data_IF_116848748308
#
_entry.id   IF_116848748308
#
_cell.length_a   1.000
_cell.length_b   1.000
_cell.length_c   1.000
_cell.angle_alpha   90.00
_cell.angle_beta   90.00
_cell.angle_gamma   90.00
#
_symmetry.space_group_name_H-M   'P 1'
#
loop_
_entity.id
_entity.type
_entity.pdbx_description
1 polymer ?
#
# COMPACT_ATOMS: atom_id res chain seq x y z
N UNK A 1 -2.15 -11.49 -21.93
CA UNK A 1 -1.00 -10.40 -21.64
C UNK A 1 -1.00 -10.14 -20.10
N UNK A 2 -2.25 -10.78 -19.22
CA UNK A 2 -2.69 -10.00 -18.05
C UNK A 2 -1.58 -10.41 -17.03
N UNK A 3 -1.09 -11.72 -17.16
CA UNK A 3 0.03 -12.63 -16.36
C UNK A 3 1.34 -11.80 -16.33
N UNK A 4 1.49 -11.30 -17.58
CA UNK A 4 3.30 -10.63 -17.21
C UNK A 4 2.93 -9.52 -16.72
N UNK A 5 1.82 -8.27 -16.55
CA UNK A 5 1.58 -7.46 -16.01
C UNK A 5 1.40 -7.63 -14.26
N UNK A 6 0.44 -8.50 -13.82
CA UNK A 6 0.39 -9.48 -12.46
C UNK A 6 1.31 -9.76 -12.15
N UNK A 7 3.01 -10.40 -12.88
CA UNK A 7 3.88 -10.46 -12.24
C UNK A 7 4.39 -9.82 -11.28
N UNK A 8 4.41 -8.61 -12.23
CA UNK A 8 5.30 -7.04 -11.09
C UNK A 8 3.74 -6.27 -10.05
N UNK A 9 2.63 -6.47 -10.43
CA UNK A 9 1.60 -5.89 -9.54
C UNK A 9 1.75 -6.77 -8.26
N UNK A 10 1.55 -7.87 -8.39
CA UNK A 10 1.75 -8.74 -6.97
C UNK A 10 2.25 -8.48 -6.12
N UNK A 11 3.68 -8.28 -6.43
CA UNK A 11 4.94 -7.83 -5.49
C UNK A 11 4.79 -6.27 -4.70
N UNK A 12 4.58 -5.49 -6.21
CA UNK A 12 3.97 -3.92 -5.82
C UNK A 12 3.14 -3.81 -4.55
N UNK A 13 2.11 -4.86 -4.77
CA UNK A 13 0.90 -4.57 -4.06
C UNK A 13 1.56 -5.21 -2.75
N UNK A 14 2.10 -6.12 -2.49
CA UNK A 14 2.77 -6.19 -1.04
C UNK A 14 3.51 -5.44 -0.44
N UNK A 15 4.56 -4.99 -1.56
CA UNK A 15 5.74 -4.23 -0.80
C UNK A 15 4.59 -2.39 0.05
N UNK A 16 3.59 -2.16 -0.86
CA UNK A 16 2.68 -1.24 -0.80
C UNK A 16 1.44 -1.54 0.55
N UNK A 17 1.31 -2.84 0.49
CA UNK A 17 0.46 -3.26 1.80
C UNK A 17 1.40 -3.00 3.07
N UNK A 18 2.94 -3.55 2.99
CA UNK A 18 3.98 -3.23 4.02
C UNK A 18 4.13 -2.46 4.69
N UNK A 19 4.17 -1.57 3.70
CA UNK A 19 4.32 0.30 3.88
C UNK A 19 3.22 0.70 4.47
N UNK A 20 2.24 0.71 3.69
CA UNK A 20 0.69 1.25 4.75
C UNK A 20 0.69 0.84 6.30
N UNK A 21 0.29 -0.76 6.40
CA UNK A 21 1.08 -1.34 7.75
C UNK A 21 1.92 -0.71 8.64
N UNK A 22 2.88 -0.31 8.14
CA UNK A 22 4.33 -0.13 8.88
C UNK A 22 3.94 1.27 9.01
N UNK A 23 3.73 1.95 8.46
CA UNK A 23 3.08 3.44 8.52
C UNK A 23 1.99 3.46 9.59
N UNK A 24 0.66 2.73 9.10
CA UNK A 24 -0.26 2.85 10.50
C UNK A 24 0.24 2.32 11.69
N UNK A 25 1.42 1.67 12.05
CA UNK A 25 1.86 0.64 13.62
C UNK A 25 2.53 2.56 13.57
N UNK A 26 3.00 2.95 12.91
CA UNK A 26 4.58 4.35 13.12
C UNK A 26 3.06 5.47 13.50
N UNK A 27 2.29 5.28 13.35
CA UNK A 27 1.43 6.17 13.62
C UNK A 27 0.28 6.30 14.87
N UNK A 28 0.19 4.75 14.85
CA UNK A 28 -1.05 4.34 16.25
C UNK A 28 -0.33 4.00 17.50
N UNK A 29 0.58 3.56 17.62
CA UNK A 29 1.65 2.80 18.48
C UNK A 29 2.28 3.69 19.51
N UNK A 30 2.11 3.45 20.49
CA UNK A 30 3.22 4.31 21.27
C UNK A 30 4.49 4.22 21.17
N UNK A 31 5.07 5.79 20.59
CA UNK A 31 6.62 5.45 20.00
C UNK A 31 7.10 7.05 19.88
N UNK A 32 8.00 7.32 18.94
CA UNK A 32 8.30 8.45 18.80
C UNK A 32 7.30 9.33 17.50
N UNK A 33 6.85 8.55 17.16
CA UNK A 33 6.04 8.85 16.01
C UNK A 33 4.71 9.04 15.77
N UNK A 34 4.19 8.59 16.98
CA UNK A 34 2.59 8.33 17.16
C UNK A 34 2.05 9.80 17.59
N UNK A 35 1.11 9.48 17.04
CA UNK A 35 0.15 10.83 16.33
C UNK A 35 0.68 11.61 15.62
N UNK A 36 2.07 11.32 15.57
CA UNK A 36 2.78 13.26 14.36
C UNK A 36 2.30 13.13 12.93
N UNK A 37 2.36 14.29 12.45
CA UNK A 37 1.98 14.81 11.47
C UNK A 37 2.62 13.99 10.02
N UNK A 38 4.45 13.58 10.58
CA UNK A 38 4.83 13.35 9.51
C UNK A 38 4.26 11.71 9.35
N UNK A 39 4.06 10.70 10.47
CA UNK A 39 3.20 9.51 10.27
C UNK A 39 2.03 9.24 9.70
N UNK A 40 1.14 10.59 9.71
CA UNK A 40 -0.16 10.68 9.35
C UNK A 40 0.11 10.93 7.70
N UNK A 41 1.36 11.95 7.45
CA UNK A 41 1.08 11.89 5.79
C UNK A 41 1.76 10.67 5.41
N UNK A 42 2.99 10.01 5.63
CA UNK A 42 3.56 8.66 5.48
C UNK A 42 2.22 7.37 5.35
N UNK A 43 1.07 7.75 5.76
CA UNK A 43 0.27 6.70 6.58
C UNK A 43 -1.31 6.75 5.13
N UNK A 44 -1.06 8.06 4.93
CA UNK A 44 -2.08 8.94 4.03
C UNK A 44 -1.13 8.50 2.39
N UNK A 45 -0.32 9.16 1.74
CA UNK A 45 0.25 8.84 1.02
C UNK A 45 0.27 7.28 0.08
N UNK A 46 0.86 6.08 1.62
CA UNK A 46 1.16 5.00 1.04
C UNK A 46 -0.28 3.94 0.92
N UNK A 47 -1.16 4.65 1.62
CA UNK A 47 -2.74 4.03 1.79
C UNK A 47 -2.72 4.70 0.21
N UNK A 48 -3.30 5.94 -0.11
CA UNK A 48 -3.41 5.89 -1.06
C UNK A 48 -2.53 5.25 -2.21
N UNK A 49 -0.98 5.54 -2.27
CA UNK A 49 -0.79 4.26 -3.85
C UNK A 49 -0.91 2.49 -3.06
N UNK A 50 -1.24 2.00 -2.39
CA UNK A 50 -1.46 1.06 -2.03
C UNK A 50 -3.03 0.85 -2.75
N UNK A 51 -4.13 1.55 -2.28
CA UNK A 51 -5.31 1.84 -3.36
C UNK A 51 -5.09 1.57 -4.67
N UNK A 52 -4.43 2.65 -5.10
CA UNK A 52 -4.17 2.52 -6.71
C UNK A 52 -3.57 1.17 -7.52
N UNK A 53 -2.47 0.73 -6.70
CA UNK A 53 -2.15 -0.59 -6.98
C UNK A 53 -3.19 -2.03 -6.81
N UNK A 54 -4.32 -2.09 -5.79
CA UNK A 54 -4.94 -2.82 -5.55
C UNK A 54 -6.09 -2.73 -6.59
N UNK A 55 -6.20 -1.35 -6.81
CA UNK A 55 -7.52 -1.45 -8.33
C UNK A 55 -6.54 -1.89 -9.34
N UNK A 56 -5.61 -1.53 -9.56
CA UNK A 56 -5.14 -2.20 -10.68
C UNK A 56 -4.61 -4.03 -11.00
N UNK A 57 -4.50 -4.29 -9.84
CA UNK A 57 -4.45 -5.96 -9.65
C UNK A 57 -5.31 -6.31 -9.92
N UNK A 58 -6.86 -5.88 -9.08
CA UNK A 58 -8.32 -6.52 -9.30
C UNK A 58 -9.00 -6.17 -10.60
N UNK A 59 -8.49 -5.20 -11.48
CA UNK A 59 -9.00 -4.66 -12.91
C UNK A 59 -8.20 -6.04 -13.72
N UNK A 60 -6.86 -6.10 -13.66
CA UNK A 60 -6.09 -6.62 -14.00
C UNK A 60 -6.53 -8.55 -13.83
N UNK A 61 -6.61 -8.97 -12.79
CA UNK A 61 -6.68 -10.62 -12.08
C UNK A 61 -8.42 -10.60 -12.70
N UNK A 62 -9.57 -9.66 -12.77
CA UNK A 62 -10.86 -10.05 -13.84
C UNK A 62 -11.05 -9.70 -14.96
N UNK A 63 -10.31 -9.50 -15.47
CA UNK A 63 -9.74 -9.79 -17.41
C UNK A 63 -9.58 -11.05 -17.46
N UNK A 64 -10.38 -11.56 -17.62
CA UNK A 64 -10.17 -13.07 -18.21
C UNK A 64 -10.07 -12.93 -19.60
#
# INVERSE_FOLDING_TARGET
>A
MNNKVLKYLNPLLLIAFLSTVIAMVMYKLPGALNGSELAGEIHETSGTVFIVIAILHVFFNWGW
#
